data_IF_484207725239
#
_entry.id   IF_484207725239
#
_cell.length_a   1.000
_cell.length_b   1.000
_cell.length_c   1.000
_cell.angle_alpha   90.00
_cell.angle_beta   90.00
_cell.angle_gamma   90.00
#
_symmetry.space_group_name_H-M   'P 1'
#
loop_
_entity.id
_entity.type
_entity.pdbx_description
1 polymer ?
#
# COMPACT_ATOMS: atom_id res chain seq x y z
N UNK A 1 28.35 21.48 -25.29
CA UNK A 1 28.13 21.96 -24.20
C UNK A 1 26.44 22.05 -23.92
N UNK A 2 25.62 22.51 -24.79
CA UNK A 2 23.94 22.36 -24.64
C UNK A 2 23.74 21.69 -24.53
N UNK A 3 23.78 20.19 -25.43
CA UNK A 3 23.03 18.67 -25.56
C UNK A 3 23.09 17.87 -24.81
N UNK A 4 24.44 18.16 -23.42
CA UNK A 4 24.32 17.47 -22.12
C UNK A 4 23.46 17.60 -21.31
N UNK A 5 22.73 19.11 -20.88
CA UNK A 5 22.63 19.50 -19.88
C UNK A 5 20.49 19.31 -20.46
N UNK A 6 20.23 19.20 -21.78
CA UNK A 6 18.90 18.64 -22.40
C UNK A 6 18.61 17.43 -21.81
N UNK A 7 19.46 16.64 -22.19
CA UNK A 7 18.91 15.21 -21.94
C UNK A 7 18.44 15.08 -20.63
N UNK A 8 19.59 15.45 -19.25
CA UNK A 8 18.56 15.24 -17.89
C UNK A 8 17.40 15.72 -17.72
N UNK A 9 17.03 17.30 -18.53
CA UNK A 9 15.75 18.10 -18.72
C UNK A 9 14.47 17.19 -19.01
N UNK A 10 14.79 16.46 -20.04
CA UNK A 10 14.12 15.47 -21.00
C UNK A 10 13.17 14.10 -20.39
N UNK A 11 14.76 13.59 -19.11
CA UNK A 11 14.37 12.64 -18.29
C UNK A 11 13.69 13.03 -17.19
N UNK A 12 13.62 14.42 -16.91
CA UNK A 12 12.93 15.03 -15.66
C UNK A 12 11.41 15.19 -16.25
N UNK A 13 11.02 15.94 -17.31
CA UNK A 13 9.53 15.77 -17.57
C UNK A 13 9.18 14.44 -18.34
N UNK A 14 9.84 13.38 -18.49
CA UNK A 14 9.21 12.07 -18.85
C UNK A 14 8.84 11.74 -17.17
N UNK A 15 9.47 11.81 -16.17
CA UNK A 15 9.67 11.03 -15.02
C UNK A 15 8.48 11.48 -14.27
N UNK A 16 8.30 13.63 -14.48
CA UNK A 16 6.79 13.75 -13.87
C UNK A 16 5.77 13.25 -14.90
N UNK A 17 5.95 13.24 -15.90
CA UNK A 17 4.00 13.13 -16.92
C UNK A 17 4.16 11.42 -16.74
N UNK A 18 5.25 10.42 -16.05
CA UNK A 18 4.81 9.42 -15.28
C UNK A 18 3.52 9.71 -14.22
N UNK A 19 4.68 9.77 -13.00
CA UNK A 19 3.91 9.99 -11.86
C UNK A 19 2.52 10.76 -11.80
N UNK A 20 2.42 12.11 -12.94
CA UNK A 20 0.85 12.80 -12.93
C UNK A 20 0.21 11.51 -13.50
N UNK A 21 0.44 10.45 -14.42
CA UNK A 21 -0.49 9.51 -14.94
C UNK A 21 -0.80 8.21 -13.92
N UNK A 22 0.16 7.95 -13.10
CA UNK A 22 0.09 7.47 -11.86
C UNK A 22 -1.08 7.28 -10.74
N UNK A 23 -0.61 8.81 -10.87
CA UNK A 23 -1.54 9.38 -9.74
C UNK A 23 -3.28 9.75 -10.11
N UNK A 24 -3.02 10.15 -11.48
CA UNK A 24 -4.32 9.87 -11.88
C UNK A 24 -5.30 8.74 -12.01
N UNK A 25 -4.73 7.36 -12.49
CA UNK A 25 -5.17 6.57 -12.33
C UNK A 25 -5.64 5.95 -11.22
N UNK A 26 -4.99 6.31 -9.81
CA UNK A 26 -5.44 5.82 -8.62
C UNK A 26 -6.43 6.61 -8.10
N UNK A 27 -6.37 7.96 -8.58
CA UNK A 27 -7.73 8.66 -8.18
C UNK A 27 -9.28 7.96 -9.13
N UNK A 28 -9.32 7.69 -9.94
CA UNK A 28 -9.98 7.34 -10.66
C UNK A 28 -10.57 6.02 -10.36
N UNK A 29 -10.14 4.71 -10.18
CA UNK A 29 -10.36 4.07 -9.28
C UNK A 29 -10.64 4.10 -7.95
N UNK A 30 -10.09 5.04 -6.98
CA UNK A 30 -10.85 5.14 -5.62
C UNK A 30 -12.30 5.94 -6.18
N UNK A 31 -12.18 6.83 -7.11
CA UNK A 31 -13.83 7.62 -7.17
C UNK A 31 -14.46 6.71 -7.57
N UNK A 32 -13.96 5.92 -8.72
CA UNK A 32 -15.57 5.24 -8.98
C UNK A 32 -15.46 3.83 -7.76
N UNK A 33 -14.61 3.04 -6.84
CA UNK A 33 -14.82 2.82 -5.74
C UNK A 33 -15.89 3.09 -4.85
N UNK A 34 -16.11 4.62 -4.97
CA UNK A 34 -16.59 4.92 -3.47
C UNK A 34 -18.03 5.42 -4.58
N UNK A 35 -18.12 5.79 -5.67
CA UNK A 35 -19.33 5.75 -6.44
C UNK A 35 -20.47 4.60 -6.13
N UNK A 36 -19.63 2.89 -6.28
CA UNK A 36 -20.25 2.04 -6.33
C UNK A 36 -20.40 1.58 -4.94
N UNK A 37 -19.53 2.11 -3.94
CA UNK A 37 -19.71 1.68 -2.15
C UNK A 37 -19.93 3.19 -1.96
N UNK A 38 -20.67 3.64 -1.50
CA UNK A 38 -20.36 4.90 -0.81
C UNK A 38 -20.22 4.76 0.93
N UNK A 39 -20.52 2.66 1.00
CA UNK A 39 -20.34 3.02 2.88
C UNK A 39 -19.11 1.86 2.70
N UNK A 40 -17.78 2.29 2.51
CA UNK A 40 -16.59 1.80 2.05
C UNK A 40 -15.92 1.35 3.56
N UNK A 41 -15.38 0.74 3.93
CA UNK A 41 -14.56 0.17 5.07
C UNK A 41 -13.07 1.56 4.66
N UNK A 42 -12.40 1.79 5.82
CA UNK A 42 -11.12 1.77 5.44
C UNK A 42 -9.99 1.35 6.05
N UNK A 43 -9.43 0.59 5.76
CA UNK A 43 -8.14 -0.37 6.05
C UNK A 43 -6.49 -0.01 6.17
N UNK A 44 -6.65 0.93 7.32
CA UNK A 44 -5.02 1.47 7.11
C UNK A 44 -4.08 0.49 7.84
N UNK A 45 -2.85 0.39 7.22
CA UNK A 45 -1.80 -0.33 7.05
C UNK A 45 -0.60 0.36 8.15
N UNK A 46 -0.25 -0.48 9.06
CA UNK A 46 0.82 0.02 10.24
C UNK A 46 1.66 -0.02 9.49
N UNK A 47 2.56 1.05 10.19
CA UNK A 47 4.01 1.12 9.70
C UNK A 47 4.60 0.80 11.22
N UNK A 48 5.44 -0.10 11.09
CA UNK A 48 6.79 0.04 12.24
C UNK A 48 7.91 0.26 11.91
N UNK A 49 8.94 0.60 12.14
CA UNK A 49 10.46 0.75 11.79
C UNK A 49 11.08 2.02 12.55
N UNK A 50 11.40 1.97 14.11
CA UNK A 50 12.66 2.68 14.40
C UNK A 50 13.99 2.38 14.43
N UNK A 51 14.01 0.92 14.04
CA UNK A 51 15.23 -0.06 14.24
C UNK A 51 15.34 -0.71 12.60
N UNK A 52 14.18 -1.56 12.55
CA UNK A 52 14.01 -2.10 11.34
C UNK A 52 13.28 -1.16 10.03
N UNK A 53 13.02 -1.49 8.62
CA UNK A 53 12.68 -0.96 8.20
C UNK A 53 11.78 -1.52 7.46
N UNK A 54 10.51 -1.81 8.41
CA UNK A 54 9.42 -3.07 7.64
C UNK A 54 8.46 -2.33 7.01
N UNK A 55 8.30 -2.62 6.08
CA UNK A 55 6.43 -2.26 4.94
C UNK A 55 6.00 -2.99 4.55
N UNK A 56 4.34 -2.84 4.85
CA UNK A 56 2.86 -3.75 4.92
C UNK A 56 2.35 -3.32 3.68
N UNK A 57 2.74 -4.27 2.06
CA UNK A 57 1.67 -3.48 0.98
C UNK A 57 0.82 -4.38 0.85
N UNK A 58 -0.46 -3.75 0.27
CA UNK A 58 -1.62 -4.16 -0.41
C UNK A 58 -1.77 -4.22 -1.68
N UNK A 59 -1.40 -5.69 -2.44
CA UNK A 59 -0.84 -5.62 -3.73
C UNK A 59 -2.14 -5.79 -4.33
N UNK A 60 -3.77 -6.53 -3.96
CA UNK A 60 -4.87 -6.32 -4.17
C UNK A 60 -6.02 -6.83 -3.30
N UNK A 61 -6.87 -6.58 -3.94
CA UNK A 61 -8.17 -6.52 -3.26
C UNK A 61 -9.41 -7.55 -3.65
N UNK A 62 -9.41 -8.66 -3.27
CA UNK A 62 -10.68 -9.53 -4.11
C UNK A 62 -9.91 -9.96 -5.76
N UNK A 63 -8.85 -9.52 -5.72
CA UNK A 63 -8.41 -10.03 -7.29
C UNK A 63 -8.33 -8.76 -7.89
N UNK A 64 -8.67 -7.63 -7.86
CA UNK A 64 -9.11 -6.24 -8.13
C UNK A 64 -7.82 -5.43 -7.98
N UNK A 65 -7.52 -4.67 -8.37
CA UNK A 65 -6.90 -3.43 -8.64
C UNK A 65 -6.93 -2.69 -6.56
N UNK A 66 -6.06 -2.46 -5.69
CA UNK A 66 -6.61 -1.94 -4.52
C UNK A 66 -7.14 -0.33 -4.75
N UNK A 67 -8.22 0.12 -4.35
CA UNK A 67 -8.43 1.35 -4.37
C UNK A 67 -7.50 2.01 -3.09
N UNK A 68 -6.93 2.50 -3.24
CA UNK A 68 -5.59 2.74 -2.09
C UNK A 68 -5.42 4.39 -2.20
N UNK A 69 -5.82 4.42 -0.74
CA UNK A 69 -5.76 5.72 -0.12
C UNK A 69 -4.30 6.35 0.82
N UNK A 70 -4.40 7.44 0.41
CA UNK A 70 -2.84 8.20 1.48
C UNK A 70 -3.95 9.32 2.17
N UNK A 71 -3.74 9.20 3.17
CA UNK A 71 -4.17 10.21 4.16
C UNK A 71 -3.10 10.75 5.01
N UNK A 72 -3.22 12.19 5.77
CA UNK A 72 -1.99 12.85 6.61
C UNK A 72 -1.81 11.97 7.60
N UNK A 73 -2.83 10.57 8.10
CA UNK A 73 -2.11 9.60 9.23
C UNK A 73 -1.76 8.65 8.55
N UNK A 74 -1.66 8.11 7.42
CA UNK A 74 -1.07 6.94 6.84
C UNK A 74 -1.46 6.51 5.45
N UNK A 75 -1.15 5.93 4.78
CA UNK A 75 -2.33 5.38 3.81
C UNK A 75 -2.59 3.52 4.35
N UNK A 76 -3.64 3.45 3.47
CA UNK A 76 -4.86 2.24 3.29
C UNK A 76 -5.31 2.00 1.75
N UNK A 77 -6.45 1.11 2.38
CA UNK A 77 -7.22 0.42 1.04
C UNK A 77 -8.73 0.32 1.97
N UNK A 78 -9.57 1.24 0.50
CA UNK A 78 -11.28 0.77 0.66
C UNK A 78 -11.47 -0.29 0.27
N UNK A 79 -12.27 -0.36 1.01
CA UNK A 79 -12.90 -2.30 0.62
C UNK A 79 -14.32 -2.26 0.92
N UNK A 80 -15.27 -2.92 0.49
CA UNK A 80 -16.87 -3.05 0.50
C UNK A 80 -16.66 -3.85 1.70
N UNK A 81 -18.21 -3.22 2.23
CA UNK A 81 -18.44 -3.57 3.61
C UNK A 81 -19.04 -5.76 2.94
N UNK A 82 -18.62 -6.41 4.06
CA UNK A 82 -18.64 -7.76 4.28
C UNK A 82 -17.09 -8.53 4.07
N UNK A 83 -17.26 -9.95 3.46
CA UNK A 83 -16.23 -10.55 3.11
C UNK A 83 -15.17 -9.91 1.91
N UNK A 84 -13.96 -9.61 2.19
CA UNK A 84 -13.23 -9.44 1.25
C UNK A 84 -11.91 -9.96 1.33
N UNK A 85 -11.16 -10.95 0.41
CA UNK A 85 -9.94 -11.15 0.35
C UNK A 85 -8.92 -10.39 0.17
N UNK A 86 -7.82 -9.56 0.65
CA UNK A 86 -6.59 -8.94 0.52
C UNK A 86 -5.54 -9.65 0.68
N UNK A 87 -4.94 -9.48 -0.64
CA UNK A 87 -3.42 -10.10 -0.95
C UNK A 87 -2.66 -9.20 -0.45
N UNK A 88 -1.94 -9.32 0.78
CA UNK A 88 -1.15 -8.39 1.40
C UNK A 88 0.28 -8.94 1.53
N UNK A 89 1.13 -8.37 1.37
CA UNK A 89 2.56 -8.59 1.53
C UNK A 89 3.64 -7.97 2.97
N UNK A 90 4.48 -8.53 3.52
CA UNK A 90 5.17 -7.80 4.22
C UNK A 90 6.24 -7.95 4.01
N UNK A 91 7.31 -6.56 3.49
CA UNK A 91 8.94 -6.57 3.31
C UNK A 91 9.74 -6.23 4.76
N UNK A 92 10.81 -6.57 5.46
CA UNK A 92 10.90 -6.14 6.04
C UNK A 92 12.85 -6.34 5.96
N UNK A 93 13.42 -4.67 5.94
CA UNK A 93 14.98 -5.27 5.62
C UNK A 93 15.65 -4.39 7.19
N UNK A 94 16.58 -5.44 6.97
CA UNK A 94 17.29 -5.59 8.57
C UNK A 94 18.91 -4.75 7.76
N UNK A 95 19.44 -3.27 8.20
CA UNK A 95 20.72 -2.97 8.06
C UNK A 95 21.79 -4.24 8.50
N UNK A 96 22.35 -4.82 7.95
CA UNK A 96 23.51 -5.83 8.59
C UNK A 96 24.99 -5.07 8.52
N UNK A 97 26.09 -5.88 8.87
CA UNK A 97 27.35 -5.54 9.37
C UNK A 97 27.98 -5.27 7.50
N UNK A 98 29.11 -4.88 7.63
CA UNK A 98 29.60 -4.33 6.09
C UNK A 98 28.42 -3.80 5.06
N UNK A 99 27.80 -3.06 5.13
CA UNK A 99 26.76 -2.34 4.16
C UNK A 99 25.71 -3.59 3.55
N UNK A 100 25.51 -4.76 3.84
CA UNK A 100 24.73 -5.79 3.23
C UNK A 100 23.52 -5.31 3.83
N UNK A 101 22.62 -5.44 3.36
CA UNK A 101 21.12 -4.93 3.70
C UNK A 101 20.07 -6.18 3.29
N UNK A 102 19.49 -7.10 4.25
CA UNK A 102 19.14 -8.68 4.23
C UNK A 102 17.59 -8.38 4.23
N UNK A 103 16.72 -7.84 2.86
CA UNK A 103 15.61 -8.03 3.01
C UNK A 103 14.66 -9.00 3.16
N UNK A 104 13.68 -9.55 3.60
CA UNK A 104 12.20 -10.60 3.93
C UNK A 104 11.40 -9.95 3.59
N UNK A 105 10.81 -10.68 2.35
CA UNK A 105 9.17 -10.61 1.97
C UNK A 105 8.75 -12.34 2.24
N UNK A 106 7.41 -11.84 3.12
CA UNK A 106 6.35 -13.23 2.77
C UNK A 106 5.69 -13.38 1.71
N UNK A 107 5.91 -11.89 1.00
CA UNK A 107 5.23 -12.58 -0.28
C UNK A 107 3.73 -12.57 -0.63
N UNK A 108 3.34 -12.35 -1.21
CA UNK A 108 1.61 -11.99 -1.38
C UNK A 108 0.77 -13.54 -0.47
N UNK A 109 0.39 -12.48 0.46
CA UNK A 109 -0.38 -13.68 0.91
C UNK A 109 -2.11 -12.86 1.17
N UNK A 110 -3.12 -14.25 1.09
CA UNK A 110 -4.41 -13.74 0.89
C UNK A 110 -4.84 -13.85 2.33
N UNK A 111 -5.84 -12.72 2.96
CA UNK A 111 -6.11 -12.58 4.31
C UNK A 111 -7.44 -12.44 3.90
N UNK A 112 -8.43 -13.22 4.40
CA UNK A 112 -10.13 -12.73 4.79
C UNK A 112 -10.60 -12.12 6.04
N UNK A 113 -11.01 -10.81 5.59
CA UNK A 113 -11.76 -9.85 6.12
C UNK A 113 -13.19 -9.71 6.25
N UNK A 114 -13.32 -9.62 7.63
CA UNK A 114 -15.00 -9.68 6.76
C UNK A 114 -14.77 -7.76 7.75
N UNK A 115 -15.58 -7.09 6.78
CA UNK A 115 -15.85 -5.35 6.96
C UNK A 115 -16.87 -4.81 7.40
N UNK A 116 -17.40 -4.46 8.35
CA UNK A 116 -18.47 -3.64 8.75
C UNK A 116 -18.37 -2.21 7.68
N UNK A 117 -19.39 -1.97 7.30
CA UNK A 117 -19.66 -0.75 6.57
C UNK A 117 -18.92 0.49 7.39
N UNK A 118 -18.41 1.56 6.95
CA UNK A 118 -17.87 2.78 7.65
C UNK A 118 -17.21 2.55 8.59
N UNK A 119 -16.64 1.64 8.69
CA UNK A 119 -15.75 1.36 10.02
C UNK A 119 -14.00 1.35 8.91
N UNK A 120 -13.35 1.91 10.29
CA UNK A 120 -11.70 2.20 10.06
C UNK A 120 -11.21 0.84 11.14
N UNK A 121 -10.33 0.10 10.32
CA UNK A 121 -9.47 -0.87 10.89
C UNK A 121 -7.91 -0.54 10.53
N UNK A 122 -7.23 -0.90 11.36
CA UNK A 122 -5.35 -1.20 11.19
C UNK A 122 -4.94 -2.88 10.68
N UNK A 123 -4.41 -2.57 10.23
CA UNK A 123 -3.73 -4.13 9.38
C UNK A 123 -2.25 -3.47 9.99
N UNK A 124 -2.07 -4.68 10.93
CA UNK A 124 -0.59 -4.90 11.52
C UNK A 124 -0.40 -6.08 11.40
N UNK A 125 0.85 -6.27 11.22
CA UNK A 125 1.98 -7.54 10.75
C UNK A 125 2.61 -8.07 12.23
N UNK A 126 2.23 -9.35 12.67
CA UNK A 126 2.66 -10.31 13.42
C UNK A 126 3.95 -10.57 13.55
N UNK A 127 5.40 -10.05 13.73
CA UNK A 127 6.49 -10.65 13.83
C UNK A 127 6.73 -12.02 14.11
N UNK A 128 5.92 -12.47 15.33
CA UNK A 128 6.37 -13.47 15.82
C UNK A 128 5.78 -14.73 15.23
N UNK A 129 4.31 -14.62 14.89
CA UNK A 129 3.60 -15.62 14.31
C UNK A 129 3.95 -15.58 12.85
N UNK A 130 4.65 -14.33 12.41
CA UNK A 130 4.71 -14.17 10.87
C UNK A 130 2.91 -13.91 10.25
N UNK A 131 1.61 -13.76 10.49
CA UNK A 131 0.34 -13.51 10.29
C UNK A 131 0.48 -12.43 10.57
N UNK A 132 -1.16 -12.26 10.08
CA UNK A 132 -2.04 -10.20 9.84
C UNK A 132 -2.69 -10.75 10.63
N UNK A 133 -2.64 -9.61 11.72
CA UNK A 133 -3.78 -9.19 12.33
C UNK A 133 -4.60 -7.88 12.31
N UNK A 134 -5.58 -7.87 12.50
CA UNK A 134 -6.32 -6.64 11.64
C UNK A 134 -7.45 -6.30 13.53
N UNK A 135 -7.36 -5.21 13.48
CA UNK A 135 -7.57 -4.82 14.85
C UNK A 135 -8.53 -3.40 14.57
N UNK A 136 -9.95 -3.22 14.74
CA UNK A 136 -10.18 -1.58 14.68
C UNK A 136 -10.00 -0.29 15.09
N UNK A 137 -9.50 0.48 14.30
CA UNK A 137 -8.89 2.01 14.77
C UNK A 137 -9.47 2.48 15.51
#
# INVERSE_FOLDING_TARGET
MPTIILIPIAIWIIGIGIWFFMRKKNKNVVGEYLTKYPNAAKIYVSHEGLVVQSQTQILAVNGEDPAIFTEMKGYGVYCKPGVNVLTVEHSSTRPGVLYKTVTKSTGGVDVEVDVKAETAYVLTFDKENQTFKINLK
#
